data_IF_978810215035
#
_entry.id   IF_978810215035
#
_cell.length_a   1.000
_cell.length_b   1.000
_cell.length_c   1.000
_cell.angle_alpha   90.00
_cell.angle_beta   90.00
_cell.angle_gamma   90.00
#
_symmetry.space_group_name_H-M   'P 1'
#
loop_
_entity.id
_entity.type
_entity.pdbx_description
1 polymer ?
#
# COMPACT_ATOMS: atom_id res chain seq x y z
N UNK A 1 19.29 26.44 -37.81
CA UNK A 1 19.94 26.65 -36.66
C UNK A 1 18.08 26.99 -35.92
N UNK A 2 17.25 27.77 -36.06
CA UNK A 2 15.67 28.05 -35.27
C UNK A 2 15.42 26.65 -35.75
N UNK A 3 15.69 25.71 -36.15
CA UNK A 3 14.52 24.71 -36.07
C UNK A 3 15.07 23.85 -35.14
N UNK A 4 16.53 23.18 -35.53
CA UNK A 4 17.13 22.55 -34.01
C UNK A 4 17.34 22.90 -32.65
N UNK A 5 17.07 24.27 -32.67
CA UNK A 5 16.79 24.90 -31.20
C UNK A 5 15.15 24.99 -30.95
N UNK A 6 14.12 24.63 -31.74
CA UNK A 6 12.72 24.32 -31.28
C UNK A 6 12.92 23.06 -31.25
N UNK A 7 13.09 22.19 -31.92
CA UNK A 7 13.29 21.08 -31.68
C UNK A 7 13.78 20.41 -30.64
N UNK A 8 14.72 20.81 -29.93
CA UNK A 8 15.72 20.33 -28.55
C UNK A 8 14.95 21.15 -27.50
N UNK A 9 14.11 22.00 -27.25
CA UNK A 9 13.04 23.00 -26.31
C UNK A 9 12.00 21.61 -26.64
N UNK A 10 11.32 21.30 -27.59
CA UNK A 10 10.05 20.61 -27.62
C UNK A 10 10.69 19.15 -26.63
N UNK A 11 11.64 18.69 -27.31
CA UNK A 11 12.26 17.57 -27.17
C UNK A 11 12.80 17.32 -25.30
N UNK A 12 12.80 18.27 -24.83
CA UNK A 12 13.12 18.49 -23.51
C UNK A 12 12.48 18.35 -22.48
N UNK A 13 11.29 19.45 -22.88
CA UNK A 13 10.00 19.84 -22.38
C UNK A 13 9.02 18.15 -22.17
N UNK A 14 9.07 17.09 -23.15
CA UNK A 14 8.55 15.87 -22.96
C UNK A 14 9.45 14.96 -22.52
N UNK A 15 10.62 15.07 -21.88
CA UNK A 15 11.57 14.36 -20.83
C UNK A 15 11.29 14.93 -19.37
N UNK A 16 10.39 16.17 -19.59
CA UNK A 16 10.26 16.94 -18.02
C UNK A 16 8.74 17.04 -17.74
N UNK A 17 8.08 16.62 -18.48
CA UNK A 17 6.40 16.00 -17.99
C UNK A 17 5.93 14.84 -17.82
N UNK A 18 5.24 14.48 -16.97
CA UNK A 18 5.44 14.79 -15.41
C UNK A 18 6.60 13.51 -15.39
N UNK A 19 7.23 13.18 -14.28
CA UNK A 19 7.30 12.17 -13.48
C UNK A 19 6.21 12.23 -12.36
N UNK A 20 5.00 11.22 -12.83
CA UNK A 20 4.11 11.24 -12.19
C UNK A 20 4.17 11.37 -10.48
N UNK A 21 3.45 12.12 -9.95
CA UNK A 21 3.45 12.64 -8.48
C UNK A 21 3.56 10.96 -8.00
N UNK A 22 4.16 10.62 -7.51
CA UNK A 22 4.57 9.50 -6.58
C UNK A 22 4.29 10.09 -5.44
N UNK A 23 2.78 9.35 -5.26
CA UNK A 23 2.18 10.02 -3.80
C UNK A 23 3.10 9.72 -2.72
N UNK A 24 3.76 11.26 -2.14
CA UNK A 24 4.68 10.94 -1.07
C UNK A 24 3.84 10.92 -0.02
N UNK A 25 4.27 9.40 0.61
CA UNK A 25 3.73 9.15 2.15
C UNK A 25 3.06 7.72 1.64
N UNK A 26 3.34 6.78 0.59
CA UNK A 26 2.61 5.47 1.00
C UNK A 26 3.37 4.87 1.82
N UNK A 27 4.84 5.05 1.69
CA UNK A 27 5.76 3.84 2.28
C UNK A 27 5.64 4.19 3.94
N UNK A 28 5.05 5.25 4.22
CA UNK A 28 4.29 5.60 6.09
C UNK A 28 3.11 5.25 6.66
N UNK A 29 2.18 4.69 5.45
CA UNK A 29 1.16 4.14 5.84
C UNK A 29 1.14 2.66 6.29
N UNK A 30 0.18 2.53 7.74
CA UNK A 30 0.08 2.17 8.51
C UNK A 30 -1.37 1.59 8.43
N UNK A 31 -1.76 0.41 7.73
CA UNK A 31 -2.82 -0.79 8.15
C UNK A 31 -3.39 -1.65 8.97
N UNK A 32 -3.95 -1.03 9.80
CA UNK A 32 -4.61 -2.73 11.17
C UNK A 32 -5.62 -2.82 10.54
N UNK A 33 -5.97 -4.33 10.60
CA UNK A 33 -7.11 -4.94 10.67
C UNK A 33 -7.14 -5.51 11.50
N UNK A 34 -8.38 -5.09 12.13
CA UNK A 34 -8.84 -5.78 13.21
C UNK A 34 -10.32 -6.73 12.68
N UNK A 35 -10.33 -7.82 13.99
CA UNK A 35 -11.19 -9.02 13.94
C UNK A 35 -11.49 -9.55 15.06
N UNK A 36 -12.96 -10.04 15.34
CA UNK A 36 -13.24 -10.93 15.89
C UNK A 36 -13.44 -12.17 15.86
N UNK A 37 -12.53 -13.27 15.98
CA UNK A 37 -12.75 -14.48 15.41
C UNK A 37 -12.13 -15.87 16.51
N UNK A 38 -12.26 -16.46 16.24
CA UNK A 38 -11.43 -17.30 17.34
C UNK A 38 -10.53 -17.87 16.45
N UNK A 39 -8.84 -18.00 16.49
CA UNK A 39 -7.61 -19.01 16.09
C UNK A 39 -7.65 -20.03 15.43
N UNK A 40 -8.99 -20.45 15.97
CA UNK A 40 -8.97 -22.06 15.59
C UNK A 40 -10.20 -21.48 14.34
N UNK A 41 -10.39 -20.76 13.40
CA UNK A 41 -11.11 -20.39 12.58
C UNK A 41 -10.10 -20.13 11.60
N UNK A 42 -9.63 -21.04 11.03
CA UNK A 42 -8.73 -21.25 10.02
C UNK A 42 -9.23 -20.45 8.08
N UNK A 43 -10.40 -19.83 8.06
CA UNK A 43 -10.01 -18.90 7.05
C UNK A 43 -9.34 -17.17 7.32
N UNK A 44 -9.21 -17.47 8.69
CA UNK A 44 -8.66 -16.26 8.97
C UNK A 44 -6.96 -16.48 8.81
N UNK A 45 -6.59 -17.70 8.96
CA UNK A 45 -5.00 -17.82 7.93
C UNK A 45 -5.11 -17.46 6.85
N UNK A 46 -6.25 -17.67 5.86
CA UNK A 46 -5.92 -16.71 4.56
C UNK A 46 -5.58 -15.64 4.33
N UNK A 47 -7.07 -14.74 5.26
CA UNK A 47 -6.65 -13.55 5.18
C UNK A 47 -5.68 -12.44 5.45
N UNK A 48 -5.26 -13.32 6.57
CA UNK A 48 -3.91 -13.11 7.32
C UNK A 48 -2.22 -12.99 6.04
N UNK A 49 -2.68 -13.88 5.14
CA UNK A 49 -1.77 -14.30 4.22
C UNK A 49 -1.85 -13.17 3.20
N UNK A 50 -3.13 -12.95 2.85
CA UNK A 50 -3.74 -11.92 1.67
C UNK A 50 -3.36 -10.37 1.82
N UNK A 51 -3.70 -10.15 3.13
CA UNK A 51 -3.09 -8.40 3.26
C UNK A 51 -1.51 -8.26 3.89
N UNK A 52 -1.07 -9.71 4.62
CA UNK A 52 0.38 -9.17 4.36
C UNK A 52 1.07 -9.33 2.65
N UNK A 53 0.75 -9.92 1.83
CA UNK A 53 0.87 -10.25 0.43
C UNK A 53 0.44 -8.23 -0.46
N UNK A 54 -0.59 -8.27 0.44
CA UNK A 54 -0.81 -6.90 -0.38
C UNK A 54 0.33 -5.23 0.09
N UNK A 55 0.39 -5.44 1.77
CA UNK A 55 0.98 -4.46 1.96
C UNK A 55 2.23 -5.04 1.29
N UNK A 56 3.21 -6.19 1.10
CA UNK A 56 4.47 -6.13 0.29
C UNK A 56 4.31 -5.49 -1.13
N UNK A 57 3.04 -5.59 -1.82
CA UNK A 57 2.93 -5.12 -3.09
C UNK A 57 2.85 -4.02 -3.39
N UNK A 58 2.10 -3.36 -2.37
CA UNK A 58 1.40 -1.82 -2.26
C UNK A 58 2.55 -0.74 -1.99
N UNK A 59 3.93 -1.40 -1.02
CA UNK A 59 4.67 -0.83 -0.31
C UNK A 59 4.17 -0.28 1.07
N UNK A 60 3.24 -0.87 1.79
CA UNK A 60 2.87 -0.28 3.34
C UNK A 60 2.76 -1.40 4.64
N UNK A 61 2.81 -1.10 5.77
CA UNK A 61 2.80 -1.54 7.04
C UNK A 61 1.63 -1.95 6.83
N UNK A 62 1.45 -3.21 6.89
CA UNK A 62 -0.12 -4.08 7.51
C UNK A 62 -0.14 -4.83 8.89
N UNK A 63 -0.81 -4.69 9.75
CA UNK A 63 -0.89 -5.12 10.99
C UNK A 63 -2.26 -6.05 11.33
N UNK A 64 -2.20 -7.13 11.73
CA UNK A 64 -3.74 -7.79 12.26
C UNK A 64 -3.68 -8.32 13.60
N UNK A 65 -4.96 -7.36 13.89
CA UNK A 65 -4.99 -7.51 15.69
C UNK A 65 -6.34 -8.48 15.57
N UNK A 66 -6.65 -9.59 16.19
CA UNK A 66 -7.60 -10.11 17.12
C UNK A 66 -7.29 -10.70 18.43
N UNK A 67 -8.25 -11.12 19.70
CA UNK A 67 -8.34 -11.39 21.06
C UNK A 67 -8.12 -12.78 20.99
N UNK A 68 -7.52 -13.99 21.30
CA UNK A 68 -7.29 -14.87 20.42
C UNK A 68 -8.11 -16.19 20.81
N UNK A 69 -9.37 -15.60 21.78
CA UNK A 69 -10.72 -16.26 21.58
C UNK A 69 -11.67 -15.80 20.69
N UNK A 70 -11.13 -14.72 19.64
CA UNK A 70 -12.39 -14.07 18.97
C UNK A 70 -13.65 -13.13 20.42
N UNK A 71 -13.64 -13.42 21.47
CA UNK A 71 -14.23 -12.40 22.20
C UNK A 71 -14.41 -10.85 21.87
N UNK A 72 -15.87 -10.39 21.56
CA UNK A 72 -15.89 -9.13 21.59
C UNK A 72 -15.49 -8.48 23.02
N UNK A 73 -15.57 -9.00 23.97
CA UNK A 73 -15.33 -8.45 25.46
C UNK A 73 -13.47 -8.26 25.41
N UNK A 74 -13.13 -9.31 24.88
CA UNK A 74 -11.08 -9.15 24.87
C UNK A 74 -10.77 -7.73 23.67
N UNK A 75 -11.23 -7.48 23.44
CA UNK A 75 -10.88 -6.49 22.19
C UNK A 75 -10.75 -4.82 22.74
N UNK A 76 -10.50 -4.76 23.98
CA UNK A 76 -10.39 -3.87 24.55
C UNK A 76 -8.68 -2.75 24.77
#
# INVERSE_FOLDING_TARGET
MKTLITSLAVGAAVLTAPVAAMAAGHGELKYVLVSHAPDSDTWWNTIKNGIALAGEQVGVEVEYRNPPTGDIADMA
#
